data_IF_921796130248
#
_entry.id   IF_921796130248
#
_cell.length_a   1.000
_cell.length_b   1.000
_cell.length_c   1.000
_cell.angle_alpha   90.00
_cell.angle_beta   90.00
_cell.angle_gamma   90.00
#
_symmetry.space_group_name_H-M   'P 1'
#
loop_
_entity.id
_entity.type
_entity.pdbx_description
1 polymer ?
#
# COMPACT_ATOMS: atom_id res chain seq x y z
N UNK A 1 4.81 -7.94 -0.52
CA UNK A 1 5.63 -9.26 -0.01
C UNK A 1 5.86 -9.40 1.50
N UNK A 2 5.72 -10.32 2.08
CA UNK A 2 5.21 -10.49 3.21
C UNK A 2 6.04 -11.38 4.36
N UNK A 3 6.80 -11.48 5.67
CA UNK A 3 7.07 -12.40 6.29
C UNK A 3 6.72 -12.74 7.54
N UNK A 4 6.03 -13.29 8.37
CA UNK A 4 5.97 -13.75 9.90
C UNK A 4 7.34 -14.32 10.22
N UNK A 5 8.10 -13.76 10.59
CA UNK A 5 9.80 -14.42 11.40
C UNK A 5 9.44 -15.28 12.49
N UNK A 6 9.21 -16.11 12.67
CA UNK A 6 9.31 -16.38 14.03
C UNK A 6 10.62 -16.32 15.02
N UNK A 7 11.44 -16.61 14.08
CA UNK A 7 12.89 -17.07 14.61
C UNK A 7 13.21 -15.53 15.70
N UNK A 8 13.24 -14.48 14.58
CA UNK A 8 13.00 -13.36 15.40
C UNK A 8 12.33 -12.36 15.82
N UNK A 9 10.82 -13.51 16.51
CA UNK A 9 9.49 -12.74 16.65
C UNK A 9 9.37 -11.30 16.05
N UNK A 10 9.14 -11.18 14.53
CA UNK A 10 8.67 -10.37 14.18
C UNK A 10 8.03 -10.96 13.07
N UNK A 11 6.67 -9.50 12.63
CA UNK A 11 6.23 -9.30 10.77
C UNK A 11 7.06 -8.07 10.32
N UNK A 12 7.15 -8.53 8.42
CA UNK A 12 8.43 -7.88 8.27
C UNK A 12 6.90 -7.51 6.44
N UNK A 13 7.00 -6.67 5.74
CA UNK A 13 6.47 -6.65 4.90
C UNK A 13 7.34 -5.49 4.13
N UNK A 14 7.21 -5.44 2.56
CA UNK A 14 7.94 -4.97 2.00
C UNK A 14 6.98 -4.52 0.64
N UNK A 15 6.35 -3.59 0.24
CA UNK A 15 4.94 -3.38 -0.37
C UNK A 15 5.11 -2.35 -1.71
N UNK A 16 4.99 -2.99 -2.51
CA UNK A 16 5.09 -2.21 -3.47
C UNK A 16 4.05 -1.29 -4.24
N UNK A 17 3.60 -0.20 -4.69
CA UNK A 17 1.97 0.21 -4.95
C UNK A 17 2.90 1.11 -5.93
N UNK A 18 1.88 0.93 -7.02
CA UNK A 18 1.37 1.30 -8.21
C UNK A 18 0.18 1.92 -8.06
N UNK A 19 0.04 3.56 -8.46
CA UNK A 19 -1.27 4.47 -8.28
C UNK A 19 -1.26 5.44 -9.46
N UNK A 20 -2.25 5.61 -9.82
CA UNK A 20 -2.82 6.64 -11.25
C UNK A 20 -2.21 7.62 -10.98
N UNK A 21 -1.80 8.41 -12.06
CA UNK A 21 -0.90 9.67 -11.82
C UNK A 21 -2.13 10.94 -11.60
N UNK A 22 -3.29 10.80 -11.60
CA UNK A 22 -4.40 11.91 -11.49
C UNK A 22 -5.08 11.73 -9.65
N UNK A 23 -4.74 10.83 -9.43
CA UNK A 23 -5.19 10.67 -7.69
C UNK A 23 -4.04 10.79 -6.77
N UNK A 24 -4.06 12.04 -7.01
CA UNK A 24 -2.69 12.64 -5.30
C UNK A 24 -2.88 11.31 -4.46
N UNK A 25 -1.74 11.25 -3.70
CA UNK A 25 -1.85 10.71 -2.24
C UNK A 25 -0.47 11.15 -1.51
N UNK A 26 -0.33 10.30 -0.80
CA UNK A 26 1.03 10.28 0.39
C UNK A 26 1.47 12.24 0.36
N UNK A 27 2.45 12.25 0.15
CA UNK A 27 2.74 14.16 0.47
C UNK A 27 1.88 14.72 -0.49
N UNK A 28 1.37 14.89 -1.56
CA UNK A 28 0.91 15.70 -1.96
C UNK A 28 -0.74 15.81 -1.24
N UNK A 29 -1.28 14.42 -1.22
CA UNK A 29 -2.71 14.47 -0.42
C UNK A 29 -2.35 15.07 0.86
N UNK A 30 -1.27 14.49 2.04
CA UNK A 30 -1.01 15.50 3.12
C UNK A 30 -1.24 17.10 2.47
N UNK A 31 -0.45 17.42 2.09
CA UNK A 31 -0.52 19.17 1.46
C UNK A 31 -1.82 19.55 0.80
N UNK A 32 -2.84 18.86 0.39
CA UNK A 32 -3.82 19.32 -0.13
C UNK A 32 -4.84 19.09 1.19
N UNK A 33 -5.25 18.48 1.78
CA UNK A 33 -5.59 18.38 2.72
C UNK A 33 -5.13 19.45 3.66
N UNK A 34 -3.95 20.14 3.48
CA UNK A 34 -3.35 21.24 4.54
C UNK A 34 -3.01 20.87 5.70
N UNK A 35 -2.43 19.65 5.52
CA UNK A 35 -2.15 19.14 7.25
C UNK A 35 -0.63 20.42 7.18
N UNK A 36 0.10 20.33 8.61
CA UNK A 36 0.72 21.14 9.10
C UNK A 36 2.22 20.55 8.79
N UNK A 37 2.25 19.06 8.62
CA UNK A 37 3.70 18.48 8.11
C UNK A 37 2.96 17.73 7.13
N UNK A 38 3.11 17.91 5.81
CA UNK A 38 3.08 16.99 4.60
C UNK A 38 3.10 15.91 4.41
N UNK A 39 4.11 15.10 5.48
CA UNK A 39 4.06 13.88 5.37
C UNK A 39 3.33 12.91 4.91
N UNK A 40 4.05 11.58 3.81
CA UNK A 40 2.90 10.62 3.61
C UNK A 40 2.14 9.94 4.43
N UNK A 41 3.21 9.67 5.44
CA UNK A 41 2.65 9.02 6.30
C UNK A 41 3.32 9.79 7.72
N UNK A 42 1.93 9.02 8.94
CA UNK A 42 1.96 10.04 9.60
C UNK A 42 0.88 9.72 10.57
N UNK A 43 0.56 10.68 12.29
CA UNK A 43 -0.37 10.41 12.79
C UNK A 43 -1.54 11.35 12.65
N UNK A 44 -1.95 11.80 11.73
CA UNK A 44 -2.48 12.80 11.44
C UNK A 44 -4.02 12.98 11.61
N UNK A 45 -4.75 11.63 11.64
CA UNK A 45 -5.75 11.31 12.24
C UNK A 45 -6.05 11.85 13.62
N UNK A 46 -4.99 11.68 14.40
CA UNK A 46 -4.94 12.45 16.02
C UNK A 46 -5.08 13.91 15.67
N UNK A 47 -3.96 14.47 15.06
CA UNK A 47 -3.83 16.19 14.78
C UNK A 47 -4.90 16.30 14.20
N UNK A 48 -5.79 15.92 13.15
CA UNK A 48 -6.91 16.29 13.02
C UNK A 48 -8.14 15.31 12.72
N UNK A 49 -8.85 15.14 13.65
CA UNK A 49 -9.88 14.08 13.93
C UNK A 49 -11.14 14.10 12.72
N UNK A 50 -11.02 15.46 11.97
CA UNK A 50 -12.56 15.89 10.76
C UNK A 50 -11.66 14.68 9.81
N UNK A 51 -9.98 13.58 9.54
CA UNK A 51 -9.71 13.22 8.46
C UNK A 51 -10.90 11.59 8.89
N UNK A 52 -11.14 11.36 9.87
CA UNK A 52 -11.73 10.55 10.60
C UNK A 52 -13.22 10.35 10.29
N UNK A 53 -13.23 11.29 10.05
CA UNK A 53 -15.08 11.35 9.29
C UNK A 53 -15.13 11.45 8.46
N UNK A 54 -14.39 11.86 7.04
CA UNK A 54 -14.65 11.64 5.75
C UNK A 54 -14.30 10.57 5.04
N UNK A 55 -14.09 9.24 5.64
CA UNK A 55 -13.88 7.73 5.65
C UNK A 55 -15.17 6.84 6.41
N UNK A 56 -15.09 6.05 6.04
CA UNK A 56 -16.47 4.75 6.58
C UNK A 56 -15.41 4.04 7.21
N UNK A 57 -16.00 4.00 8.58
CA UNK A 57 -15.63 3.23 9.45
C UNK A 57 -16.48 2.18 10.25
N UNK A 58 -15.67 1.30 10.77
CA UNK A 58 -16.63 0.41 11.39
C UNK A 58 -16.46 0.01 12.79
N UNK A 59 -15.94 1.17 13.83
CA UNK A 59 -15.42 1.82 15.03
C UNK A 59 -16.31 3.54 15.29
N UNK A 60 -16.69 3.64 16.55
CA UNK A 60 -16.42 5.06 16.68
C UNK A 60 -15.50 6.15 16.35
N UNK A 61 -14.97 7.24 16.03
CA UNK A 61 -14.25 7.76 15.39
C UNK A 61 -13.54 8.14 15.97
N UNK A 62 -13.20 8.15 17.62
CA UNK A 62 -12.99 9.14 18.92
C UNK A 62 -12.07 8.17 19.85
N UNK A 63 -11.45 6.99 19.06
CA UNK A 63 -10.94 5.93 19.94
C UNK A 63 -9.46 6.64 20.49
N UNK A 64 -9.17 7.03 21.82
CA UNK A 64 -7.97 7.17 22.35
C UNK A 64 -6.27 6.78 21.77
N UNK A 65 -6.83 5.15 21.33
CA UNK A 65 -5.89 4.57 20.37
C UNK A 65 -5.60 5.22 18.72
N UNK A 66 -6.05 5.91 18.40
CA UNK A 66 -5.33 6.18 17.04
C UNK A 66 -4.61 7.42 17.22
N UNK A 67 -4.15 7.61 18.63
CA UNK A 67 -2.76 9.06 18.49
C UNK A 67 -1.78 7.91 18.31
N UNK A 68 -1.54 6.64 18.75
CA UNK A 68 -0.48 5.27 18.40
C UNK A 68 -0.12 5.24 16.66
N UNK A 69 -1.74 5.21 15.91
CA UNK A 69 -1.85 4.88 14.32
C UNK A 69 -1.21 5.72 13.44
N UNK A 70 -0.24 5.24 12.88
CA UNK A 70 0.10 5.27 11.59
C UNK A 70 0.38 5.39 10.64
N UNK A 71 -0.28 6.36 9.09
CA UNK A 71 -1.29 5.53 8.48
C UNK A 71 -0.65 6.59 7.04
N UNK A 72 -0.79 5.70 6.11
CA UNK A 72 -0.61 6.89 4.68
C UNK A 72 -1.56 6.64 3.93
N UNK A 73 -2.02 8.22 3.98
CA UNK A 73 -2.92 9.02 3.29
C UNK A 73 -3.31 8.79 1.86
N UNK A 74 -4.63 8.97 1.41
CA UNK A 74 -5.05 9.40 0.26
C UNK A 74 -6.04 10.36 0.23
N UNK A 75 -5.93 11.32 -1.11
CA UNK A 75 -6.50 12.88 -1.24
C UNK A 75 -7.89 12.95 -0.75
N UNK A 76 -8.87 11.60 -0.52
CA UNK A 76 -10.05 11.76 0.05
C UNK A 76 -9.99 11.69 1.59
N UNK A 77 -8.45 11.57 2.37
CA UNK A 77 -8.22 11.23 3.49
C UNK A 77 -8.21 9.98 3.62
N UNK A 78 -8.63 8.87 3.20
CA UNK A 78 -8.66 7.41 2.82
C UNK A 78 -6.93 6.99 3.59
N UNK A 79 -7.23 5.82 3.96
CA UNK A 79 -5.92 4.89 4.65
C UNK A 79 -5.94 3.67 3.72
N UNK A 80 -5.11 3.59 3.06
CA UNK A 80 -4.51 2.07 2.48
C UNK A 80 -3.87 1.36 3.43
N UNK A 81 -3.02 2.19 4.20
CA UNK A 81 -1.82 1.18 4.89
C UNK A 81 -2.01 1.94 6.55
N UNK A 82 -2.55 0.98 7.76
CA UNK A 82 -2.47 1.65 9.09
C UNK A 82 -1.14 0.68 9.65
N UNK A 83 -0.52 1.26 10.75
CA UNK A 83 -0.47 0.42 11.66
C UNK A 83 -0.47 1.09 12.73
N UNK A 84 -0.23 0.64 14.11
CA UNK A 84 -0.09 0.74 15.46
C UNK A 84 1.36 0.78 16.33
N UNK A 85 1.76 2.09 16.61
CA UNK A 85 3.19 1.90 16.94
C UNK A 85 3.78 1.01 17.82
N UNK A 86 3.05 0.78 19.14
CA UNK A 86 3.36 0.41 20.32
C UNK A 86 2.90 -1.05 20.07
N UNK A 87 1.41 -1.62 19.37
CA UNK A 87 1.15 -3.61 19.38
C UNK A 87 1.85 -3.91 18.33
N UNK A 88 2.88 -3.23 17.02
CA UNK A 88 2.98 -4.01 16.06
C UNK A 88 1.84 -4.39 15.41
N UNK A 89 0.71 -4.15 15.23
CA UNK A 89 -0.80 -3.98 14.81
C UNK A 89 -0.92 -3.59 12.62
N UNK A 90 -0.28 -4.16 11.95
CA UNK A 90 -0.21 -3.77 11.09
C UNK A 90 -1.38 -4.11 10.17
N UNK A 91 -1.70 -3.16 9.22
CA UNK A 91 -3.39 -3.41 8.66
C UNK A 91 -3.32 -2.85 7.03
N UNK A 92 -3.00 -3.40 6.30
CA UNK A 92 -2.93 -2.90 4.64
C UNK A 92 -4.21 -3.85 3.97
N UNK A 93 -5.12 -2.39 3.11
CA UNK A 93 -5.58 -3.24 2.18
C UNK A 93 -5.79 -3.14 1.03
N UNK A 94 -6.06 -3.88 0.33
CA UNK A 94 -5.96 -4.66 -1.50
C UNK A 94 -7.01 -4.40 -1.87
N UNK A 95 -7.31 -3.79 -2.36
CA UNK A 95 -8.87 -2.88 -3.66
C UNK A 95 -8.61 -3.46 -5.09
N UNK A 96 -8.85 -4.61 -5.91
CA UNK A 96 -8.33 -4.86 -7.07
C UNK A 96 -9.01 -3.66 -8.26
N UNK A 97 -10.40 -3.16 -7.28
CA UNK A 97 -11.42 -2.23 -8.18
C UNK A 97 -11.59 -0.56 -7.68
N UNK A 98 -10.39 -0.03 -6.50
CA UNK A 98 -10.44 1.22 -6.70
C UNK A 98 -9.42 2.09 -6.95
N UNK A 99 -9.30 1.79 -8.19
CA UNK A 99 -8.85 2.99 -9.67
C UNK A 99 -10.23 3.57 -9.88
N UNK A 100 -9.48 4.47 -10.55
CA UNK A 100 -10.80 6.11 -11.07
C UNK A 100 -11.05 5.30 -12.42
N UNK A 101 -10.36 4.28 -12.81
CA UNK A 101 -11.01 3.54 -14.04
C UNK A 101 -11.99 2.41 -13.57
N UNK A 102 -12.36 2.25 -12.70
CA UNK A 102 -13.26 1.26 -12.03
C UNK A 102 -14.38 1.79 -11.95
N UNK A 103 -14.16 3.32 -11.52
CA UNK A 103 -15.58 4.07 -10.78
C UNK A 103 -16.14 4.35 -12.47
N UNK A 104 -15.45 4.56 -13.84
CA UNK A 104 -15.75 4.77 -14.85
C UNK A 104 -16.82 3.64 -15.17
N UNK A 105 -16.03 2.18 -15.43
CA UNK A 105 -16.49 1.26 -15.67
C UNK A 105 -17.25 0.31 -14.70
N UNK A 106 -17.74 0.69 -13.38
CA UNK A 106 -18.70 0.05 -12.42
C UNK A 106 -20.07 1.29 -12.89
N UNK A 107 -19.92 1.87 -13.68
CA UNK A 107 -21.13 2.60 -14.20
C UNK A 107 -21.30 1.65 -15.78
N UNK A 108 -21.14 0.21 -16.35
CA UNK A 108 -21.05 -0.01 -17.43
C UNK A 108 -21.96 -1.47 -17.04
N UNK A 109 -21.94 -2.01 -15.79
CA UNK A 109 -22.18 -3.45 -15.40
C UNK A 109 -22.89 -3.13 -14.07
N UNK A 110 -22.98 -1.69 -13.46
CA UNK A 110 -23.90 -1.53 -12.38
C UNK A 110 -24.94 -2.63 -12.46
N UNK A 111 -25.23 -3.70 -11.52
CA UNK A 111 -26.42 -4.00 -10.72
C UNK A 111 -27.50 -3.08 -11.21
N UNK A 112 -28.55 -3.78 -12.30
CA UNK A 112 -29.62 -3.10 -12.89
C UNK A 112 -30.49 -3.21 -12.13
N UNK A 113 -31.42 -2.21 -11.06
CA UNK A 113 -32.43 -2.48 -10.91
C UNK A 113 -32.52 -1.38 -9.67
N UNK A 114 -31.70 -0.70 -8.59
CA UNK A 114 -32.21 -0.25 -7.36
C UNK A 114 -31.47 1.24 -7.42
N UNK A 115 -32.36 2.23 -8.03
CA UNK A 115 -31.74 3.71 -7.76
C UNK A 115 -31.81 3.59 -6.11
N UNK A 116 -30.26 3.70 -5.94
CA UNK A 116 -30.35 4.33 -4.26
C UNK A 116 -29.61 3.30 -3.57
N UNK A 117 -28.55 3.08 -3.77
CA UNK A 117 -28.00 2.52 -2.72
C UNK A 117 -25.97 2.77 -3.50
N UNK A 118 -25.74 3.67 -2.47
CA UNK A 118 -24.74 3.89 -2.05
C UNK A 118 -23.37 2.87 -2.04
N UNK A 119 -22.20 3.08 -2.66
CA UNK A 119 -21.06 2.32 -2.20
C UNK A 119 -19.78 3.03 -1.63
N UNK A 120 -19.44 1.90 -0.34
CA UNK A 120 -18.54 2.46 0.48
C UNK A 120 -16.82 2.40 0.26
N UNK A 121 -16.02 3.39 0.08
CA UNK A 121 -15.33 2.68 -0.05
C UNK A 121 -14.02 2.51 1.40
N UNK A 122 -13.45 1.18 1.32
CA UNK A 122 -12.96 0.79 2.55
C UNK A 122 -11.92 1.26 2.89
N UNK A 123 -11.32 2.26 2.87
CA UNK A 123 -10.40 3.35 2.97
C UNK A 123 -9.97 3.20 4.43
N UNK A 124 -11.43 3.72 5.19
CA UNK A 124 -11.51 3.75 6.56
C UNK A 124 -11.04 2.39 7.69
N UNK A 125 -11.00 1.14 6.68
CA UNK A 125 -11.10 0.22 7.78
C UNK A 125 -9.55 -0.11 8.30
N UNK A 126 -8.72 0.14 7.14
CA UNK A 126 -6.92 -0.44 7.75
C UNK A 126 -7.02 0.62 9.57
N UNK A 127 -7.40 1.33 9.45
CA UNK A 127 -7.63 2.23 10.54
C UNK A 127 -8.02 1.54 12.03
N UNK A 128 -9.21 0.99 11.78
CA UNK A 128 -10.14 0.21 12.84
C UNK A 128 -9.26 -1.09 12.93
N UNK A 129 -8.89 -1.84 12.36
CA UNK A 129 -7.92 -3.03 12.41
C UNK A 129 -6.74 -2.46 13.04
N UNK A 130 -6.27 -1.03 12.58
CA UNK A 130 -4.94 -1.07 12.93
C UNK A 130 -5.19 -0.45 14.99
N UNK A 131 -6.22 -0.03 15.12
CA UNK A 131 -6.19 0.22 16.70
C UNK A 131 -7.07 -1.21 17.57
N UNK A 132 -6.69 -2.32 16.72
CA UNK A 132 -7.03 -3.35 17.50
C UNK A 132 -5.78 -4.42 18.22
N UNK A 133 -6.03 -4.53 19.28
CA UNK A 133 -4.56 -5.36 20.44
C UNK A 133 -4.12 -6.29 19.72
N UNK A 134 -4.41 -6.89 18.94
CA UNK A 134 -3.35 -8.10 18.51
C UNK A 134 -4.18 -7.85 16.81
N UNK A 135 -3.62 -9.07 15.71
CA UNK A 135 -3.95 -8.97 14.47
C UNK A 135 -4.91 -10.04 14.78
N UNK A 136 -5.05 -11.19 15.41
CA UNK A 136 -6.23 -11.72 15.54
C UNK A 136 -7.60 -11.09 15.83
N UNK A 137 -7.49 -10.17 17.19
CA UNK A 137 -8.64 -9.39 17.38
C UNK A 137 -8.87 -8.60 16.54
N UNK A 138 -7.87 -7.89 15.60
CA UNK A 138 -8.58 -7.05 14.26
C UNK A 138 -9.48 -7.73 13.18
N UNK A 139 -9.04 -9.58 13.46
CA UNK A 139 -9.74 -10.46 12.69
C UNK A 139 -11.40 -10.56 12.90
N UNK A 140 -10.71 -10.49 14.30
CA UNK A 140 -11.97 -10.87 15.04
C UNK A 140 -13.34 -9.44 15.13
N UNK A 141 -12.53 -8.26 15.08
CA UNK A 141 -13.47 -7.51 14.99
C UNK A 141 -14.23 -7.61 13.42
N UNK A 142 -13.01 -7.83 12.30
CA UNK A 142 -14.02 -7.82 10.97
C UNK A 142 -15.23 -8.62 10.71
N UNK A 143 -14.90 -9.75 11.34
CA UNK A 143 -15.92 -11.13 11.43
C UNK A 143 -17.34 -10.61 12.09
N UNK A 144 -17.21 -9.79 13.26
CA UNK A 144 -17.98 -9.65 14.16
C UNK A 144 -18.91 -8.11 14.10
N UNK A 145 -18.09 -7.32 12.89
CA UNK A 145 -18.55 -5.85 13.37
C UNK A 145 -18.86 -5.20 11.95
N UNK A 146 -18.43 -6.15 10.89
CA UNK A 146 -18.35 -5.55 9.65
C UNK A 146 -19.08 -5.61 8.93
N UNK A 147 -19.99 -7.00 9.07
CA UNK A 147 -21.07 -6.84 8.19
C UNK A 147 -22.74 -6.30 8.83
N UNK A 148 -22.66 -6.13 10.21
CA UNK A 148 -23.49 -5.38 10.67
C UNK A 148 -23.38 -3.91 10.37
N UNK A 149 -22.25 -3.10 10.43
CA UNK A 149 -22.02 -1.77 9.65
C UNK A 149 -22.06 -1.58 8.56
N UNK A 150 -21.48 -2.42 7.89
CA UNK A 150 -22.26 -2.54 6.38
C UNK A 150 -23.98 -1.85 6.07
N UNK A 151 -24.03 -3.37 6.42
CA UNK A 151 -25.64 -3.00 6.32
C UNK A 151 -26.42 -1.85 6.55
N UNK A 152 -26.04 -1.28 7.75
CA UNK A 152 -26.47 0.12 8.27
C UNK A 152 -26.28 1.27 7.24
N UNK A 153 -25.12 0.78 6.63
CA UNK A 153 -24.35 2.28 6.13
C UNK A 153 -24.77 2.08 4.35
N UNK A 154 -24.25 0.89 3.81
CA UNK A 154 -24.63 0.96 2.09
C UNK A 154 -23.87 -0.33 1.92
N UNK A 155 -23.44 -0.58 0.54
CA UNK A 155 -22.74 -1.52 0.28
C UNK A 155 -21.25 -1.01 0.83
N UNK A 156 -20.28 -2.39 0.36
CA UNK A 156 -19.10 -2.55 0.50
C UNK A 156 -18.29 -3.36 -0.27
N UNK A 157 -17.53 -2.72 -1.22
CA UNK A 157 -16.42 -3.70 -2.40
C UNK A 157 -15.96 -4.83 -1.73
N UNK A 158 -15.86 -5.92 -2.58
CA UNK A 158 -14.96 -6.81 -2.01
C UNK A 158 -12.93 -6.06 -1.69
N UNK A 159 -12.81 -6.82 -1.27
CA UNK A 159 -11.09 -6.57 -0.53
C UNK A 159 -10.45 -7.67 -0.45
N UNK A 160 -9.37 -7.86 -0.13
CA UNK A 160 -8.17 -8.14 0.72
C UNK A 160 -7.80 -7.49 2.00
N UNK A 161 -7.59 -8.09 3.06
CA UNK A 161 -6.89 -7.08 4.60
C UNK A 161 -5.40 -7.52 4.33
N UNK A 162 -4.46 -7.59 4.74
CA UNK A 162 -3.35 -8.34 5.76
C UNK A 162 -3.47 -7.59 6.67
N UNK A 163 -3.58 -8.58 7.71
CA UNK A 163 -3.21 -7.97 9.33
C UNK A 163 -2.17 -9.10 9.94
N UNK A 164 -1.41 -8.18 10.72
CA UNK A 164 -0.27 -8.67 11.30
C UNK A 164 0.08 -7.79 12.53
N UNK A 165 0.56 -8.93 13.46
CA UNK A 165 1.44 -8.42 14.49
C UNK A 165 2.59 -9.42 14.56
N UNK A 166 3.52 -8.70 15.60
CA UNK A 166 4.78 -9.78 15.80
C UNK A 166 4.88 -11.83 15.58
N UNK A 167 3.12 -11.94 15.99
CA UNK A 167 3.23 -13.38 16.58
C UNK A 167 2.39 -14.19 15.52
N UNK A 168 1.25 -13.56 14.95
CA UNK A 168 0.31 -13.79 13.98
C UNK A 168 0.17 -13.06 12.93
N UNK A 169 -0.08 -13.86 11.39
CA UNK A 169 -0.33 -12.68 10.36
C UNK A 169 -1.08 -13.49 9.25
N UNK A 170 -2.35 -12.94 8.83
CA UNK A 170 -3.37 -13.18 7.93
C UNK A 170 -3.63 -12.40 6.94
N UNK A 171 -4.20 -13.43 5.64
CA UNK A 171 -5.12 -12.56 4.82
C UNK A 171 -6.61 -12.93 4.78
N UNK A 172 -7.08 -11.54 5.09
CA UNK A 172 -8.31 -11.15 5.76
C UNK A 172 -8.92 -11.18 3.90
N UNK A 173 -9.81 -11.93 3.12
CA UNK A 173 -10.93 -11.33 2.14
C UNK A 173 -12.17 -11.79 2.60
N UNK A 174 -12.95 -10.19 2.25
CA UNK A 174 -14.41 -10.00 2.11
C UNK A 174 -14.74 -9.75 0.35
N UNK A 175 -16.03 -10.97 0.62
CA UNK A 175 -16.67 -10.72 -0.54
C UNK A 175 -17.56 -9.76 -1.13
N UNK A 176 -17.50 -8.82 -0.53
CA UNK A 176 -18.12 -7.99 -0.51
C UNK A 176 -20.21 -7.58 -0.35
N UNK A 177 -20.26 -8.77 0.57
CA UNK A 177 -21.35 -8.27 0.51
C UNK A 177 -21.85 -9.77 2.42
N UNK A 178 -21.28 -10.99 2.54
CA UNK A 178 -21.70 -12.01 3.51
C UNK A 178 -20.83 -12.56 4.47
N UNK A 179 -19.65 -12.77 3.45
CA UNK A 179 -18.09 -13.74 4.07
C UNK A 179 -17.49 -12.75 4.11
N UNK A 180 -16.47 -13.18 5.51
CA UNK A 180 -15.45 -12.61 5.87
C UNK A 180 -14.21 -13.78 6.45
N UNK A 181 -13.46 -14.29 5.28
CA UNK A 181 -12.64 -15.26 5.41
C UNK A 181 -11.23 -14.96 5.95
N UNK A 182 -10.36 -15.51 6.81
CA UNK A 182 -9.32 -15.35 7.63
C UNK A 182 -8.21 -16.14 7.32
N UNK A 183 -6.81 -16.15 6.27
CA UNK A 183 -5.94 -16.76 6.10
C UNK A 183 -4.82 -16.79 6.71
N UNK A 184 -4.76 -17.88 7.50
CA UNK A 184 -3.05 -17.56 8.04
C UNK A 184 -1.83 -17.99 7.58
N UNK A 185 -0.98 -17.23 7.74
CA UNK A 185 0.38 -17.18 6.86
C UNK A 185 1.16 -18.15 7.26
N UNK A 186 1.65 -19.17 6.03
CA UNK A 186 2.60 -20.10 6.53
C UNK A 186 3.87 -19.50 7.43
N UNK A 187 4.18 -20.01 8.58
CA UNK A 187 5.38 -19.32 9.24
C UNK A 187 6.56 -19.43 8.01
N UNK A 188 7.51 -18.33 8.76
CA UNK A 188 9.16 -18.99 7.95
C UNK A 188 9.47 -18.12 6.05
N UNK A 189 7.92 -18.17 5.60
CA UNK A 189 8.10 -18.00 4.29
C UNK A 189 7.54 -16.77 3.86
N UNK A 190 8.21 -16.07 2.53
CA UNK A 190 7.41 -15.29 2.24
C UNK A 190 6.40 -15.45 1.45
N UNK A 191 5.58 -13.89 1.77
CA UNK A 191 4.26 -14.37 1.21
C UNK A 191 4.19 -13.52 0.32
N UNK A 192 3.71 -13.21 -1.08
CA UNK A 192 3.43 -12.33 -1.79
C UNK A 192 1.73 -12.52 -2.15
N UNK A 193 1.54 -11.23 -2.34
CA UNK A 193 0.18 -10.76 -2.65
C UNK A 193 0.44 -9.69 -3.95
N UNK A 194 -0.48 -9.63 -5.08
CA UNK A 194 -0.93 -8.87 -6.03
C UNK A 194 -2.23 -8.41 -5.62
N UNK A 195 -2.16 -7.25 -6.25
CA UNK A 195 -3.92 -6.34 -6.15
C UNK A 195 -4.61 -7.69 -6.57
N UNK A 196 -4.87 -8.32 -7.76
CA UNK A 196 -5.81 -8.78 -8.77
C UNK A 196 -5.80 -10.38 -7.99
N UNK A 197 -5.37 -10.54 -6.73
CA UNK A 197 -5.46 -12.11 -6.02
C UNK A 197 -4.31 -12.87 -5.24
N UNK A 198 -4.39 -13.33 -3.98
CA UNK A 198 -3.30 -14.08 -3.30
C UNK A 198 -1.95 -14.46 -4.89
N UNK A 199 -0.34 -14.35 -4.46
CA UNK A 199 0.15 -15.20 -5.35
C UNK A 199 0.30 -16.36 -5.87
N UNK A 200 -0.28 -16.42 -7.15
CA UNK A 200 0.08 -18.15 -7.02
C UNK A 200 -1.65 -17.83 -8.51
N UNK A 201 -2.66 -17.23 -8.79
CA UNK A 201 -3.06 -17.19 -9.49
C UNK A 201 -2.90 -16.74 -11.11
N UNK A 202 -2.08 -15.88 -10.91
CA UNK A 202 -0.91 -15.39 -12.40
C UNK A 202 0.33 -15.22 -12.70
N UNK A 203 0.93 -15.33 -13.63
CA UNK A 203 2.37 -15.86 -13.84
C UNK A 203 3.47 -14.98 -13.24
N UNK A 204 3.20 -13.89 -12.99
CA UNK A 204 3.70 -12.76 -12.60
C UNK A 204 4.07 -12.97 -10.93
N UNK A 205 3.20 -13.00 -10.16
CA UNK A 205 2.49 -13.37 -9.17
C UNK A 205 3.52 -14.63 -8.47
N UNK A 206 3.63 -15.51 -9.56
CA UNK A 206 4.11 -17.11 -8.93
C UNK A 206 5.80 -16.65 -8.89
N UNK A 207 5.99 -16.28 -10.29
CA UNK A 207 7.86 -16.09 -10.51
C UNK A 207 8.31 -14.94 -9.01
N UNK A 208 7.52 -14.26 -8.79
CA UNK A 208 7.73 -13.11 -7.82
C UNK A 208 8.09 -14.18 -6.40
N UNK A 209 7.15 -14.99 -6.25
CA UNK A 209 7.07 -15.58 -5.21
C UNK A 209 8.06 -16.75 -5.06
N UNK A 210 8.13 -17.39 -6.03
CA UNK A 210 9.95 -18.64 -6.64
C UNK A 210 11.10 -17.45 -6.08
N UNK A 211 11.10 -15.71 -6.39
CA UNK A 211 12.18 -15.59 -6.71
C UNK A 211 12.30 -14.92 -5.26
N UNK A 212 11.58 -14.60 -4.61
CA UNK A 212 11.50 -13.99 -3.25
C UNK A 212 12.22 -15.33 -1.69
N UNK A 213 11.67 -16.49 -2.54
CA UNK A 213 12.06 -17.88 -1.94
C UNK A 213 13.60 -18.07 -1.77
N UNK A 214 14.01 -17.35 -2.95
CA UNK A 214 15.82 -17.79 -3.49
C UNK A 214 16.72 -16.33 -2.61
N UNK A 215 15.98 -15.59 -1.87
CA UNK A 215 16.76 -14.53 -1.32
C UNK A 215 16.56 -14.62 -0.14
N UNK A 216 17.53 -14.22 1.18
CA UNK A 216 17.74 -13.88 2.67
C UNK A 216 16.68 -13.20 2.60
N UNK A 217 16.16 -13.74 4.35
CA UNK A 217 15.13 -12.88 4.39
C UNK A 217 15.51 -11.30 4.94
N UNK A 218 14.72 -10.31 4.88
CA UNK A 218 15.41 -9.06 5.38
C UNK A 218 15.92 -8.76 7.16
N UNK A 219 17.27 -8.60 7.48
CA UNK A 219 17.08 -8.45 9.17
C UNK A 219 16.54 -7.42 9.37
N UNK A 220 16.62 -6.60 10.53
CA UNK A 220 16.88 -5.65 11.44
C UNK A 220 17.19 -4.20 10.53
N UNK A 221 18.70 -4.62 10.72
CA UNK A 221 19.00 -3.82 9.68
C UNK A 221 19.05 -3.33 8.25
N UNK A 222 19.43 -2.10 8.23
CA UNK A 222 18.54 -1.54 6.92
C UNK A 222 19.27 -2.15 5.68
N UNK A 223 20.32 -2.14 5.75
CA UNK A 223 21.06 -2.98 4.57
C UNK A 223 21.22 -4.44 4.54
N UNK A 224 20.22 -4.62 4.77
CA UNK A 224 19.67 -6.49 4.96
C UNK A 224 18.68 -6.86 3.72
N UNK A 225 17.73 -5.38 3.85
CA UNK A 225 16.35 -5.42 3.02
C UNK A 225 16.85 -5.09 1.87
N UNK A 226 18.00 -5.11 1.11
CA UNK A 226 18.59 -4.94 -0.35
C UNK A 226 18.40 -6.12 -0.78
N UNK A 227 18.70 -7.65 0.09
CA UNK A 227 17.88 -8.79 -1.20
C UNK A 227 16.64 -8.90 -1.81
N UNK A 228 15.67 -8.43 -0.77
CA UNK A 228 14.15 -8.56 -1.08
C UNK A 228 13.90 -7.13 -2.05
N UNK A 229 14.25 -5.90 -2.07
CA UNK A 229 14.40 -4.55 -2.39
C UNK A 229 14.96 -5.15 -4.21
N UNK A 230 15.87 -5.85 -4.11
CA UNK A 230 16.22 -6.36 -5.50
C UNK A 230 15.04 -7.62 -6.18
N UNK A 231 14.36 -8.10 -5.63
CA UNK A 231 13.28 -9.14 -5.63
C UNK A 231 12.42 -8.16 -6.84
N UNK A 232 11.98 -7.20 -6.67
CA UNK A 232 11.25 -6.48 -7.63
C UNK A 232 12.47 -5.32 -8.83
N UNK A 233 12.89 -5.91 -9.28
CA UNK A 233 14.07 -5.45 -9.97
C UNK A 233 14.75 -5.98 -11.17
N UNK A 234 13.66 -7.66 -11.22
CA UNK A 234 14.78 -8.80 -12.60
C UNK A 234 13.28 -9.67 -12.39
N UNK A 235 12.40 -9.35 -13.16
CA UNK A 235 10.65 -9.95 -13.24
C UNK A 235 11.42 -11.07 -14.50
N UNK A 236 12.10 -10.99 -15.33
CA UNK A 236 12.47 -11.48 -16.55
C UNK A 236 13.58 -12.57 -16.14
N UNK A 237 13.49 -13.91 -16.42
CA UNK A 237 15.14 -14.84 -16.80
C UNK A 237 16.32 -14.15 -17.55
N UNK A 238 17.58 -13.71 -17.46
CA UNK A 238 18.45 -12.80 -17.48
C UNK A 238 18.68 -11.58 -17.92
N UNK A 239 17.05 -10.80 -16.91
CA UNK A 239 17.78 -9.64 -17.17
C UNK A 239 19.04 -8.98 -16.81
N UNK A 240 19.06 -7.97 -17.52
CA UNK A 240 20.26 -7.39 -16.88
C UNK A 240 20.60 -7.00 -15.62
N UNK A 241 21.90 -6.63 -15.05
CA UNK A 241 22.03 -6.16 -13.45
C UNK A 241 21.04 -4.75 -13.57
N UNK A 242 20.12 -4.42 -12.62
CA UNK A 242 20.37 -2.83 -12.42
C UNK A 242 20.99 -2.22 -12.77
N UNK A 243 22.20 -2.09 -12.60
CA UNK A 243 23.13 -1.02 -12.31
C UNK A 243 24.13 -0.93 -14.28
N UNK A 244 23.26 -1.79 -14.56
CA UNK A 244 23.54 -2.19 -16.26
C UNK A 244 22.64 -1.09 -17.22
N UNK A 245 23.26 -0.45 -18.00
CA UNK A 245 22.55 1.02 -18.56
C UNK A 245 21.20 0.34 -19.46
N UNK A 246 21.44 -0.94 -19.95
CA UNK A 246 20.22 -1.25 -21.00
C UNK A 246 19.05 -2.29 -19.55
N UNK A 247 19.37 -1.94 -18.45
CA UNK A 247 17.93 -2.44 -17.95
C UNK A 247 17.00 -1.09 -17.68
N UNK A 248 15.61 -1.17 -17.80
CA UNK A 248 14.68 -0.17 -17.61
C UNK A 248 13.66 -0.94 -16.70
N UNK A 249 13.32 0.30 -15.71
CA UNK A 249 12.11 -0.31 -15.17
C UNK A 249 10.40 -0.11 -15.85
N UNK A 250 10.65 0.25 -16.78
CA UNK A 250 9.16 0.01 -18.05
C UNK A 250 9.57 -1.64 -18.07
N UNK A 251 10.51 -1.99 -18.18
CA UNK A 251 10.61 -3.58 -18.58
C UNK A 251 11.16 -4.43 -17.10
N UNK A 252 12.03 -4.59 -16.66
CA UNK A 252 12.84 -5.64 -15.51
C UNK A 252 12.36 -5.24 -13.96
N UNK A 253 11.54 -4.05 -14.00
CA UNK A 253 11.11 -3.66 -12.89
C UNK A 253 9.56 -4.25 -12.50
N UNK A 254 9.52 -4.95 -11.54
CA UNK A 254 7.89 -5.39 -10.85
C UNK A 254 7.00 -4.19 -10.22
N UNK A 255 7.90 -2.74 -10.20
CA UNK A 255 6.88 -2.06 -10.07
C UNK A 255 6.78 -1.14 -11.33
N UNK A 256 5.90 -1.11 -12.23
CA UNK A 256 5.66 -1.11 -13.28
C UNK A 256 4.64 0.37 -13.28
N UNK A 257 6.34 1.19 -14.80
CA UNK A 257 5.67 2.88 -14.89
C UNK A 257 3.85 3.51 -15.30
N UNK A 258 3.10 3.87 -14.21
CA UNK A 258 1.64 3.82 -14.34
C UNK A 258 1.34 4.55 -15.35
N UNK A 259 1.71 4.51 -16.44
CA UNK A 259 1.41 4.38 -17.94
C UNK A 259 1.55 3.60 -18.75
N UNK A 260 2.10 2.69 -18.86
CA UNK A 260 2.12 0.91 -19.14
C UNK A 260 1.18 1.04 -19.55
N UNK A 261 -0.34 0.72 -18.74
CA UNK A 261 -1.14 -0.10 -18.76
C UNK A 261 -2.28 0.95 -19.14
N UNK A 262 -1.98 2.52 -19.76
CA UNK A 262 -3.01 3.24 -19.81
C UNK A 262 -3.02 3.67 -21.43
N UNK A 263 -4.51 3.26 -22.19
CA UNK A 263 -4.86 4.16 -23.41
C UNK A 263 -3.96 5.24 -23.80
N UNK A 264 -3.15 6.21 -23.03
CA UNK A 264 -2.73 7.76 -23.46
C UNK A 264 -1.01 7.27 -23.24
N UNK A 265 -0.69 6.50 -23.45
CA UNK A 265 0.49 6.09 -23.58
C UNK A 265 1.90 7.01 -23.46
N UNK A 266 1.28 7.82 -25.13
CA UNK A 266 2.14 8.65 -25.76
C UNK A 266 2.56 9.76 -25.13
N UNK A 267 1.49 10.55 -24.43
CA UNK A 267 1.54 11.52 -23.63
C UNK A 267 2.36 11.66 -22.38
N UNK A 268 2.53 10.51 -21.73
CA UNK A 268 3.08 10.27 -20.70
C UNK A 268 4.78 9.69 -20.71
N UNK A 269 5.11 9.13 -22.16
CA UNK A 269 6.40 8.04 -22.33
C UNK A 269 7.32 9.13 -22.80
N UNK A 270 6.81 10.63 -23.55
CA UNK A 270 7.84 11.34 -23.64
C UNK A 270 7.45 13.13 -23.76
N UNK A 271 7.14 13.29 -22.06
CA UNK A 271 6.87 14.28 -21.15
C UNK A 271 8.28 15.22 -21.51
N UNK A 272 9.29 15.38 -22.07
CA UNK A 272 10.08 16.65 -22.49
C UNK A 272 10.49 16.78 -23.68
N UNK A 273 9.15 16.49 -24.61
CA UNK A 273 9.68 16.93 -26.25
C UNK A 273 8.97 18.50 -26.40
N UNK A 274 7.85 18.49 -25.71
CA UNK A 274 6.64 19.70 -25.95
C UNK A 274 6.27 20.34 -24.95
N UNK A 275 6.14 21.82 -24.61
CA UNK A 275 5.99 22.75 -23.08
C UNK A 275 4.96 22.26 -22.82
N UNK A 276 4.77 21.56 -21.76
CA UNK A 276 3.52 21.36 -20.76
C UNK A 276 2.96 22.72 -20.50
N UNK A 277 1.74 23.06 -20.50
CA UNK A 277 0.99 24.13 -20.45
C UNK A 277 0.21 24.17 -18.82
N UNK A 278 0.24 22.71 -18.25
CA UNK A 278 0.14 23.14 -17.06
C UNK A 278 0.42 21.74 -16.15
N UNK A 279 1.97 21.14 -16.25
CA UNK A 279 2.28 19.88 -15.66
C UNK A 279 2.14 20.16 -14.15
N UNK A 280 1.62 20.60 -13.64
CA UNK A 280 1.40 20.36 -12.07
C UNK A 280 -0.21 19.32 -11.83
N UNK A 281 -0.48 18.49 -12.85
CA UNK A 281 -1.11 17.56 -12.92
C UNK A 281 -0.48 16.59 -13.26
N UNK A 282 0.81 16.40 -12.70
CA UNK A 282 1.41 15.04 -13.07
C UNK A 282 2.35 14.96 -11.78
N UNK A 283 1.97 14.01 -10.67
CA UNK A 283 2.63 13.45 -9.42
C UNK A 283 2.56 12.34 -9.96
N UNK A 284 3.79 11.88 -10.29
CA UNK A 284 4.33 10.21 -9.79
C UNK A 284 4.28 9.80 -8.74
N UNK A 285 3.75 8.90 -8.04
CA UNK A 285 4.24 8.86 -6.86
C UNK A 285 4.13 6.98 -6.86
N UNK A 286 5.10 6.46 -6.74
CA UNK A 286 5.36 4.98 -6.42
C UNK A 286 5.87 4.78 -4.89
N UNK A 287 5.12 4.35 -4.18
CA UNK A 287 5.73 3.83 -3.18
C UNK A 287 6.39 2.63 -3.10
N UNK A 288 7.81 2.46 -2.89
CA UNK A 288 8.00 1.24 -2.00
C UNK A 288 8.19 1.92 -0.63
N UNK A 289 7.46 0.74 0.37
CA UNK A 289 7.38 0.98 1.72
C UNK A 289 7.94 -0.25 2.52
N UNK A 290 8.68 -0.21 3.54
CA UNK A 290 9.14 -1.11 4.02
C UNK A 290 8.63 -1.22 5.43
N UNK A 291 8.31 -2.31 6.29
CA UNK A 291 7.70 -2.92 7.49
C UNK A 291 8.55 -3.87 8.33
N UNK A 292 8.65 -3.50 9.56
CA UNK A 292 8.48 -4.47 10.30
C UNK A 292 8.30 -4.01 11.99
N UNK A 293 7.69 -5.33 11.97
CA UNK A 293 7.05 -4.69 13.89
C UNK A 293 7.70 -5.97 14.72
N UNK A 294 8.04 -5.52 15.67
CA UNK A 294 8.72 -6.83 16.61
C UNK A 294 8.52 -6.70 18.03
N UNK A 295 9.05 -7.24 19.15
CA UNK A 295 8.30 -6.95 20.38
C UNK A 295 8.51 -5.71 21.41
N UNK A 296 9.54 -5.08 20.40
CA UNK A 296 9.44 -3.81 20.99
C UNK A 296 8.30 -2.76 19.85
N UNK A 297 7.73 -3.40 19.14
CA UNK A 297 6.36 -2.05 18.86
C UNK A 297 6.74 -2.31 17.05
N UNK A 298 5.71 -1.22 16.22
CA UNK A 298 6.43 -1.24 15.10
C UNK A 298 7.33 -0.23 14.56
N UNK A 299 8.19 -0.25 13.26
CA UNK A 299 9.05 0.05 13.08
C UNK A 299 8.86 0.67 11.39
N UNK A 300 8.00 0.92 11.40
CA UNK A 300 8.43 1.59 9.57
C UNK A 300 9.82 2.38 9.41
N UNK A 301 10.53 1.28 8.43
CA UNK A 301 11.33 1.59 8.04
C UNK A 301 11.57 2.30 6.25
N UNK A 302 11.72 3.57 6.42
CA UNK A 302 12.26 3.71 4.26
C UNK A 302 10.65 3.73 3.21
N UNK A 303 10.09 4.62 3.52
CA UNK A 303 9.43 5.13 2.31
C UNK A 303 10.25 5.82 0.63
N UNK A 304 10.18 5.48 -0.33
CA UNK A 304 10.58 6.02 -1.50
C UNK A 304 9.40 6.81 -1.88
N UNK A 305 8.67 7.50 -1.91
CA UNK A 305 7.81 8.45 -2.45
C UNK A 305 8.03 9.47 -3.68
N UNK A 306 8.68 8.90 -4.71
CA UNK A 306 9.20 9.73 -6.02
C UNK A 306 8.37 10.66 -6.29
N UNK A 307 8.44 11.86 -6.24
CA UNK A 307 7.31 12.73 -6.54
C UNK A 307 8.38 13.40 -7.75
N UNK A 308 7.34 14.28 -8.42
CA UNK A 308 8.25 15.09 -9.97
C UNK A 308 7.14 16.44 -9.93
N UNK A 309 7.53 17.40 -9.35
CA UNK A 309 6.89 18.96 -9.60
C UNK A 309 7.25 19.82 -10.84
N UNK A 310 6.06 20.54 -10.81
CA UNK A 310 6.44 21.35 -12.02
C UNK A 310 7.71 22.47 -12.02
N UNK A 311 7.97 22.15 -10.82
CA UNK A 311 9.86 23.20 -10.56
C UNK A 311 10.63 22.15 -10.79
N UNK A 312 10.76 20.92 -11.13
CA UNK A 312 11.70 19.73 -11.04
C UNK A 312 11.98 19.27 -12.56
N UNK A 313 13.23 19.23 -12.36
CA UNK A 313 13.90 18.77 -14.27
C UNK A 313 12.50 17.30 -14.39
N UNK A 314 11.17 16.98 -15.39
CA UNK A 314 10.99 15.83 -15.45
C UNK A 314 12.05 14.90 -16.69
N UNK A 315 11.84 13.62 -15.66
CA UNK A 315 12.77 12.83 -16.70
C UNK A 315 12.33 12.65 -17.99
N UNK A 316 13.66 12.94 -19.41
CA UNK A 316 13.15 12.81 -20.72
C UNK A 316 12.92 11.39 -20.89
N UNK A 317 12.80 10.32 -20.26
CA UNK A 317 12.22 9.45 -20.10
C UNK A 317 11.47 8.50 -18.61
N UNK A 318 10.88 8.54 -18.38
CA UNK A 318 10.45 7.56 -16.80
C UNK A 318 10.44 6.44 -17.09
N UNK A 319 10.72 5.72 -18.23
CA UNK A 319 11.18 4.09 -17.82
C UNK A 319 12.61 3.87 -17.79
N UNK A 320 13.05 4.91 -18.11
CA UNK A 320 14.93 4.82 -17.36
C UNK A 320 15.17 5.23 -15.75
N UNK A 321 14.26 5.88 -15.38
CA UNK A 321 13.85 6.36 -13.57
C UNK A 321 14.87 5.16 -12.83
N UNK A 322 15.24 5.09 -12.29
CA UNK A 322 16.19 4.09 -11.19
C UNK A 322 14.94 3.36 -10.51
N UNK A 323 15.28 1.99 -9.63
CA UNK A 323 14.42 1.44 -9.04
C UNK A 323 15.20 1.82 -7.31
N UNK A 324 14.47 1.82 -6.65
CA UNK A 324 15.23 1.76 -4.90
C UNK A 324 15.77 1.01 -4.89
N UNK A 325 17.22 0.55 -4.90
CA UNK A 325 17.35 -1.02 -4.52
C UNK A 325 18.30 -1.30 -3.10
N UNK A 326 18.68 0.22 -2.98
CA UNK A 326 19.43 0.62 -1.23
C UNK A 326 18.48 1.09 -0.36
N UNK A 327 18.59 0.56 0.83
CA UNK A 327 17.47 1.28 2.24
C UNK A 327 18.12 2.57 2.55
N UNK A 328 19.12 3.34 1.34
CA UNK A 328 19.80 4.68 1.94
C UNK A 328 18.60 5.18 0.59
N UNK A 329 18.07 5.06 -0.59
CA UNK A 329 17.27 5.52 -1.29
C UNK A 329 15.97 6.12 -0.68
N UNK A 330 15.38 6.09 0.53
CA UNK A 330 14.35 5.99 1.02
C UNK A 330 13.95 7.21 2.26
N UNK A 331 13.29 7.58 2.86
CA UNK A 331 12.98 8.23 3.97
C UNK A 331 12.35 7.60 5.08
N UNK A 332 13.25 7.81 6.20
CA UNK A 332 13.18 7.00 7.33
C UNK A 332 12.42 7.43 8.52
N UNK A 333 11.18 6.80 9.24
CA UNK A 333 10.37 7.62 10.16
C UNK A 333 10.16 6.55 10.54
N UNK A 334 11.39 6.32 11.99
CA UNK A 334 11.36 5.48 13.20
C UNK A 334 10.06 5.94 13.67
N UNK A 335 9.31 5.21 13.54
CA UNK A 335 7.96 5.38 14.67
C UNK A 335 8.12 4.43 15.80
N UNK A 336 9.51 3.97 16.63
CA UNK A 336 9.99 3.48 17.51
C UNK A 336 11.32 4.49 17.71
N UNK A 337 11.40 5.48 18.34
CA UNK A 337 12.76 6.29 19.00
C UNK A 337 13.88 5.51 20.06
N UNK A 338 12.93 4.50 20.44
CA UNK A 338 14.13 3.72 20.95
C UNK A 338 14.90 2.33 21.14
N UNK A 339 14.88 2.02 19.48
CA UNK A 339 15.75 1.04 19.12
C UNK A 339 17.11 2.02 18.80
#
# INVERSE_FOLDING_TARGET
>A
MFLLDRANERFVAIEARDNSIYRPHGFEAARRLGLTQPFSYGAHWHENSDLRKKVWTVQAAESPELAEVVSGLDIEGGSWLAFHRRTGVYCRIFTPEWDEHGRADATGDAVSGAPGVELLAPGGLSFDCATAPSAEQAVELLRTRLLPAVGDSGKLFAFHLVLADPHNAFVVSFDGRDTVTATPFTDDRPHVLTAADPAGADEFGRRLAERAQGVEAPTEKLTSWAPWLSVFTATEPGAPDYADQNWTAERYSAIRPPYRDTADEFRYKNATLFPTSDPRRIAWTKSVSIYSAGQTGAELFAYNERQLFEYQPVPADVGRMGFPTTPDDFFVVTANTNS
#
